data_IF_292759164060
#
_entry.id   IF_292759164060
#
_cell.length_a   1.000
_cell.length_b   1.000
_cell.length_c   1.000
_cell.angle_alpha   90.00
_cell.angle_beta   90.00
_cell.angle_gamma   90.00
#
_symmetry.space_group_name_H-M   'P 1'
#
loop_
_entity.id
_entity.type
_entity.pdbx_description
1 polymer ?
#
# COMPACT_ATOMS: atom_id res chain seq x y z
N UNK A 1 -15.46 -7.12 -22.70
CA UNK A 1 -15.20 -5.51 -22.39
C UNK A 1 -13.86 -5.20 -22.03
N UNK A 2 -13.68 -4.01 -22.44
CA UNK A 2 -12.02 -3.60 -21.86
C UNK A 2 -12.31 -2.66 -20.58
N UNK A 3 -12.04 -3.84 -19.88
CA UNK A 3 -12.14 -3.25 -18.21
C UNK A 3 -11.05 -1.74 -18.26
N UNK A 4 -11.51 -0.93 -18.13
CA UNK A 4 -10.87 0.53 -17.77
C UNK A 4 -10.15 0.27 -16.88
N UNK A 5 -8.78 0.52 -17.08
CA UNK A 5 -7.92 0.95 -16.04
C UNK A 5 -7.53 1.78 -15.36
N UNK A 6 -7.59 2.00 -13.97
CA UNK A 6 -7.10 3.42 -13.40
C UNK A 6 -5.85 3.44 -13.46
N UNK A 7 -5.09 2.59 -13.52
CA UNK A 7 -3.59 2.58 -12.97
C UNK A 7 -3.22 1.06 -14.34
N UNK A 8 -2.39 1.60 -15.50
CA UNK A 8 -1.66 0.86 -16.60
C UNK A 8 0.18 1.07 -16.13
N UNK A 9 0.54 0.13 -15.95
CA UNK A 9 2.35 0.29 -15.95
C UNK A 9 2.67 -0.60 -16.61
N UNK A 10 3.81 -0.69 -17.38
CA UNK A 10 4.66 -1.50 -18.31
C UNK A 10 6.09 -1.03 -18.21
N UNK A 11 7.09 -2.06 -17.78
CA UNK A 11 8.04 -2.18 -17.64
C UNK A 11 9.24 -0.82 -16.87
N UNK A 12 8.76 -0.48 -15.98
CA UNK A 12 8.55 0.54 -14.93
C UNK A 12 9.92 0.52 -14.42
N UNK A 13 10.95 1.47 -14.85
CA UNK A 13 12.59 1.46 -13.83
C UNK A 13 11.95 2.64 -13.55
N UNK A 14 13.18 2.74 -12.49
CA UNK A 14 13.66 3.92 -11.48
C UNK A 14 14.49 3.68 -10.87
N UNK A 15 15.65 4.74 -11.12
CA UNK A 15 16.82 4.74 -10.39
C UNK A 15 17.25 5.60 -9.66
N UNK A 16 18.03 5.42 -8.48
CA UNK A 16 18.32 6.79 -7.88
C UNK A 16 19.88 6.51 -7.35
N UNK A 17 20.88 7.37 -8.31
CA UNK A 17 22.12 6.59 -8.81
C UNK A 17 22.18 5.72 -8.45
N UNK A 18 22.84 5.09 -8.23
CA UNK A 18 23.65 3.80 -8.24
C UNK A 18 22.51 2.52 -7.98
N UNK A 19 21.55 3.11 -7.00
CA UNK A 19 20.84 2.29 -6.55
C UNK A 19 19.26 1.98 -7.70
N UNK A 20 18.90 0.90 -8.18
CA UNK A 20 17.43 0.54 -9.08
C UNK A 20 16.60 0.11 -7.81
N UNK A 21 15.83 1.02 -7.72
CA UNK A 21 14.46 1.04 -6.88
C UNK A 21 13.57 -0.07 -7.47
N UNK A 22 13.30 0.46 -8.83
CA UNK A 22 12.44 -0.32 -10.04
C UNK A 22 12.79 -1.10 -10.70
N UNK A 23 12.83 -2.43 -11.53
CA UNK A 23 13.59 -2.68 -12.36
C UNK A 23 12.24 -3.32 -13.01
N UNK A 24 11.50 -3.01 -14.27
CA UNK A 24 10.77 -3.74 -15.56
C UNK A 24 9.31 -3.99 -14.35
N UNK A 25 9.05 -3.17 -13.99
CA UNK A 25 7.59 -3.16 -12.68
C UNK A 25 6.58 -3.32 -13.87
N UNK A 26 5.50 -4.35 -13.74
CA UNK A 26 4.49 -4.04 -14.10
C UNK A 26 2.79 -3.81 -13.45
N UNK A 27 2.08 -3.63 -13.71
CA UNK A 27 1.03 -3.22 -12.05
C UNK A 27 -0.21 -2.82 -13.37
N UNK A 28 -1.07 -3.18 -13.02
CA UNK A 28 -2.59 -3.03 -13.52
C UNK A 28 -3.56 -2.87 -12.40
N UNK A 29 -4.30 -1.78 -12.40
CA UNK A 29 -5.16 -1.39 -11.40
C UNK A 29 -6.64 -1.42 -12.09
N UNK A 30 -7.59 -1.88 -11.66
CA UNK A 30 -9.00 -1.16 -12.13
C UNK A 30 -9.76 -0.23 -11.21
N UNK A 31 -10.61 0.15 -11.56
CA UNK A 31 -11.31 0.84 -11.15
C UNK A 31 -12.37 0.47 -10.05
N UNK A 32 -12.58 1.09 -9.05
CA UNK A 32 -13.54 0.33 -7.93
C UNK A 32 -12.72 -1.29 -6.98
N UNK A 33 -11.26 -1.07 -7.62
CA UNK A 33 -10.64 -2.06 -7.26
C UNK A 33 -9.63 -1.24 -5.68
N UNK A 34 -9.57 -2.29 -4.38
CA UNK A 34 -8.73 -2.49 -3.60
C UNK A 34 -7.19 -2.78 -3.79
N UNK A 35 -6.45 -2.26 -4.37
CA UNK A 35 -5.17 -3.23 -4.79
C UNK A 35 -3.93 -2.90 -3.41
N UNK A 36 -3.52 -4.18 -3.09
CA UNK A 36 -2.64 -3.91 -2.03
C UNK A 36 -0.78 -3.64 -2.69
N UNK A 37 -0.20 -2.97 -2.62
CA UNK A 37 1.44 -3.31 -2.36
C UNK A 37 2.15 -3.99 -1.08
N UNK A 38 2.63 -5.02 -1.35
CA UNK A 38 3.74 -5.69 -0.63
C UNK A 38 4.96 -5.94 -0.82
N UNK A 39 5.54 -6.27 0.13
CA UNK A 39 7.29 -6.60 0.42
C UNK A 39 7.69 -5.69 1.13
N UNK A 40 9.10 -6.25 1.53
CA UNK A 40 9.98 -5.77 2.58
C UNK A 40 10.26 -4.37 2.03
N UNK A 41 10.94 -3.89 3.56
CA UNK A 41 11.29 -2.47 3.42
C UNK A 41 12.64 -2.49 2.14
N UNK A 42 12.73 -1.27 1.69
CA UNK A 42 13.32 -1.19 0.49
C UNK A 42 13.17 -1.87 -0.31
N UNK A 43 11.97 -2.75 -0.55
CA UNK A 43 11.14 -3.72 -1.80
C UNK A 43 11.06 -2.66 -3.66
N UNK A 44 10.60 -1.45 -2.91
CA UNK A 44 10.32 -0.43 -4.29
C UNK A 44 8.84 -0.16 -4.35
N UNK A 45 8.24 -0.32 -2.95
CA UNK A 45 6.78 -0.03 -2.79
C UNK A 45 6.45 1.59 -2.54
N UNK A 46 7.13 2.21 -2.08
CA UNK A 46 7.25 3.85 -1.91
C UNK A 46 7.29 4.56 -2.68
N UNK A 47 8.77 4.12 -3.77
CA UNK A 47 9.03 4.49 -4.94
C UNK A 47 8.15 4.21 -6.42
N UNK A 48 7.31 3.14 -6.13
CA UNK A 48 6.19 2.95 -6.96
C UNK A 48 4.82 3.67 -6.30
N UNK A 49 4.71 4.10 -5.51
CA UNK A 49 3.44 5.26 -4.81
C UNK A 49 3.88 6.43 -5.20
N UNK A 50 5.17 6.99 -5.17
CA UNK A 50 5.50 8.36 -5.60
C UNK A 50 5.30 8.52 -7.13
N UNK A 51 5.40 7.48 -7.71
CA UNK A 51 5.61 7.26 -9.09
C UNK A 51 3.64 7.38 -9.38
N UNK A 52 3.08 7.12 -8.90
CA UNK A 52 1.33 7.29 -8.67
C UNK A 52 1.16 8.42 -8.81
N UNK A 53 1.39 8.92 -7.26
CA UNK A 53 1.40 10.63 -7.15
C UNK A 53 2.12 11.62 -7.76
N UNK A 54 2.91 11.39 -8.75
CA UNK A 54 3.84 12.30 -9.36
C UNK A 54 5.09 12.96 -8.74
N UNK A 55 5.21 12.17 -7.76
CA UNK A 55 6.20 12.37 -6.69
C UNK A 55 7.41 12.25 -7.47
N UNK A 56 7.82 11.07 -8.20
CA UNK A 56 9.00 10.98 -8.91
C UNK A 56 8.54 10.45 -10.62
N UNK A 57 9.24 10.48 -10.87
CA UNK A 57 9.53 9.91 -13.09
C UNK A 57 9.71 8.76 -13.01
N UNK A 58 9.38 8.17 -13.54
CA UNK A 58 10.52 6.89 -13.92
C UNK A 58 11.77 7.21 -15.24
N UNK A 59 12.55 6.57 -14.93
CA UNK A 59 13.53 6.19 -15.72
C UNK A 59 13.44 6.11 -17.25
N UNK A 60 12.32 4.57 -17.41
CA UNK A 60 11.60 3.99 -18.62
C UNK A 60 10.59 3.36 -18.40
N UNK A 61 10.11 2.84 -19.35
CA UNK A 61 8.54 1.81 -19.33
C UNK A 61 8.02 2.53 -19.49
N UNK A 62 6.13 2.62 -19.05
CA UNK A 62 4.73 3.16 -19.87
C UNK A 62 4.33 3.42 -18.57
N UNK A 63 4.18 4.53 -17.93
CA UNK A 63 2.62 4.55 -16.76
C UNK A 63 1.65 5.62 -17.77
N UNK A 64 0.65 5.19 -17.50
CA UNK A 64 -1.21 5.43 -17.84
C UNK A 64 -1.59 5.60 -16.56
N UNK A 65 -2.48 6.57 -16.18
CA UNK A 65 -3.45 7.18 -15.16
C UNK A 65 -4.49 7.26 -15.80
N UNK A 66 -5.50 6.74 -15.37
CA UNK A 66 -7.00 7.18 -15.56
C UNK A 66 -7.25 7.19 -17.36
N UNK A 67 -6.28 6.25 -18.07
CA UNK A 67 -6.56 6.44 -19.67
C UNK A 67 -5.27 7.34 -20.00
N UNK A 68 -4.79 8.54 -19.02
CA UNK A 68 -3.91 9.53 -19.56
C UNK A 68 -2.51 8.88 -19.35
N UNK A 69 -1.11 9.42 -20.36
CA UNK A 69 -0.10 8.88 -19.90
C UNK A 69 0.63 9.55 -19.53
N UNK A 70 1.10 9.51 -18.26
CA UNK A 70 2.23 10.25 -17.31
C UNK A 70 3.27 10.57 -18.06
N UNK A 71 3.70 11.78 -18.32
CA UNK A 71 4.69 12.65 -19.06
C UNK A 71 5.55 12.67 -18.35
N UNK A 72 6.67 13.20 -18.26
CA UNK A 72 8.43 13.11 -17.49
C UNK A 72 8.10 14.30 -16.74
N UNK A 73 7.16 15.17 -16.89
CA UNK A 73 6.99 16.41 -15.76
C UNK A 73 6.31 15.75 -14.76
N UNK A 74 6.27 16.30 -13.36
CA UNK A 74 5.93 16.35 -12.01
C UNK A 74 4.30 16.51 -12.42
N UNK A 75 3.85 15.81 -13.16
CA UNK A 75 2.26 16.37 -13.22
C UNK A 75 1.54 15.21 -13.46
N UNK A 76 0.92 15.24 -11.89
CA UNK A 76 -0.33 13.92 -11.41
C UNK A 76 -1.55 14.48 -12.50
N UNK A 77 -2.30 13.40 -13.42
CA UNK A 77 -3.54 13.51 -13.93
C UNK A 77 -4.39 14.31 -12.77
N UNK A 78 -5.44 15.16 -12.93
CA UNK A 78 -6.54 15.14 -12.04
C UNK A 78 -7.51 13.86 -11.70
N UNK A 79 -7.93 13.98 -10.28
CA UNK A 79 -8.33 12.82 -9.85
C UNK A 79 -7.30 11.94 -8.97
N UNK A 80 -6.21 12.41 -9.03
CA UNK A 80 -4.90 11.26 -8.46
C UNK A 80 -4.89 11.88 -7.28
N UNK A 81 -5.22 11.60 -5.65
CA UNK A 81 -4.64 11.68 -4.39
C UNK A 81 -4.64 11.02 -3.57
N UNK A 82 -3.77 11.36 -2.52
CA UNK A 82 -2.82 10.33 -1.56
C UNK A 82 -1.76 11.04 -0.84
N UNK A 83 -1.10 10.19 -0.26
CA UNK A 83 0.18 10.37 0.36
C UNK A 83 1.21 9.34 0.54
N UNK A 84 2.41 9.35 0.56
CA UNK A 84 3.55 8.62 0.54
C UNK A 84 4.53 9.15 2.04
N UNK A 85 5.18 8.66 2.88
CA UNK A 85 6.14 8.45 3.98
C UNK A 85 5.45 9.40 4.99
N UNK A 86 4.03 9.43 5.14
CA UNK A 86 3.01 10.31 5.86
C UNK A 86 2.43 11.73 5.15
N UNK A 87 1.11 11.99 5.61
CA UNK A 87 0.92 12.74 5.61
C UNK A 87 1.42 14.54 5.35
N UNK A 88 1.36 14.95 4.69
CA UNK A 88 2.05 16.76 4.77
C UNK A 88 1.33 17.39 5.68
N UNK A 89 1.22 17.20 6.75
CA UNK A 89 0.33 18.29 7.59
C UNK A 89 0.99 19.37 8.17
N UNK A 90 0.67 20.74 8.39
CA UNK A 90 1.16 21.75 9.35
C UNK A 90 0.70 21.69 11.16
N UNK A 91 1.31 21.06 11.89
CA UNK A 91 1.20 21.16 13.10
C UNK A 91 0.62 22.05 14.14
N UNK A 92 1.41 23.09 13.39
CA UNK A 92 0.32 24.47 14.43
C UNK A 92 -0.66 25.11 13.94
N UNK A 93 -1.19 24.17 12.64
CA UNK A 93 -2.80 24.68 12.28
C UNK A 93 -3.62 23.17 12.88
N UNK A 94 -4.95 23.41 12.99
CA UNK A 94 -6.12 22.81 13.54
C UNK A 94 -6.63 21.27 12.52
N UNK A 95 -7.15 20.63 12.70
CA UNK A 95 -7.53 19.59 12.11
C UNK A 95 -8.31 19.97 10.48
N UNK A 96 -9.12 20.93 10.91
CA UNK A 96 -9.81 21.79 10.10
C UNK A 96 -9.19 22.67 9.52
N UNK A 97 -8.33 23.69 9.74
CA UNK A 97 -7.52 24.08 9.23
C UNK A 97 -6.56 23.84 8.31
N UNK A 98 -5.93 22.67 8.60
CA UNK A 98 -5.07 22.27 7.32
C UNK A 98 -6.00 21.88 6.18
N UNK A 99 -7.00 21.41 6.42
CA UNK A 99 -7.97 20.93 5.41
C UNK A 99 -8.38 22.15 4.53
N UNK A 100 -8.82 23.08 5.20
CA UNK A 100 -9.04 24.60 4.74
C UNK A 100 -7.97 25.21 4.12
N UNK A 101 -7.06 25.37 4.49
CA UNK A 101 -5.89 25.69 3.60
C UNK A 101 -5.44 24.80 2.39
N UNK A 102 -5.60 23.61 2.47
CA UNK A 102 -5.52 23.02 1.32
C UNK A 102 -6.67 22.92 0.22
N UNK A 103 -8.02 23.51 0.81
CA UNK A 103 -9.00 23.74 0.19
C UNK A 103 -8.46 25.46 -0.70
N UNK A 104 -8.08 25.97 0.00
CA UNK A 104 -7.96 27.18 -0.68
C UNK A 104 -6.75 27.34 -1.64
N UNK A 105 -5.42 26.45 -1.16
CA UNK A 105 -4.79 26.09 -2.34
C UNK A 105 -5.11 25.74 -3.48
N UNK A 106 -6.41 24.96 -3.62
CA UNK A 106 -7.20 24.91 -4.84
C UNK A 106 -8.32 25.68 -5.46
N UNK A 107 -8.18 27.20 -4.68
CA UNK A 107 -9.14 27.97 -5.10
C UNK A 107 -10.74 27.37 -4.60
N UNK A 108 -10.72 26.62 -3.51
CA UNK A 108 -11.65 26.57 -2.71
C UNK A 108 -12.29 27.00 -1.40
N UNK A 109 -13.18 27.43 -1.27
CA UNK A 109 -13.51 27.70 0.27
C UNK A 109 -13.42 25.98 1.08
N UNK A 110 -13.39 26.25 2.65
CA UNK A 110 -13.72 24.61 3.63
C UNK A 110 -15.00 24.64 3.15
N UNK A 111 -16.08 25.26 3.18
CA UNK A 111 -18.02 25.03 3.12
C UNK A 111 -17.89 24.26 2.08
N UNK A 112 -17.00 24.74 0.35
CA UNK A 112 -17.41 24.02 -0.73
C UNK A 112 -16.53 22.98 -0.88
N UNK A 113 -15.73 22.81 -0.74
CA UNK A 113 -14.38 21.45 -0.24
C UNK A 113 -14.94 20.81 0.58
N UNK A 114 -16.19 20.97 1.14
CA UNK A 114 -16.45 19.50 2.34
C UNK A 114 -15.70 19.38 3.41
N UNK A 115 -15.53 20.25 4.24
CA UNK A 115 -14.02 19.83 4.96
C UNK A 115 -14.80 19.03 5.84
N UNK A 116 -16.14 19.70 6.86
CA UNK A 116 -16.71 18.88 7.54
C UNK A 116 -17.09 17.32 7.40
N UNK A 117 -17.32 17.31 6.14
CA UNK A 117 -17.93 15.64 5.81
C UNK A 117 -16.88 15.06 5.75
N UNK A 118 -15.79 15.48 5.06
CA UNK A 118 -14.84 14.66 5.35
C UNK A 118 -14.21 14.32 6.90
N UNK A 119 -14.25 15.45 7.71
CA UNK A 119 -13.09 15.04 8.84
C UNK A 119 -14.59 13.91 9.90
N UNK A 120 -16.26 14.26 9.51
CA UNK A 120 -16.95 13.11 9.59
C UNK A 120 -17.04 12.29 9.47
N UNK A 121 -16.09 11.65 7.71
CA UNK A 121 -15.90 10.45 7.01
C UNK A 121 -14.30 9.65 8.06
N UNK A 122 -13.63 10.82 8.08
CA UNK A 122 -12.40 10.06 9.29
C UNK A 122 -12.42 9.84 10.39
N UNK A 123 -13.88 10.39 11.32
CA UNK A 123 -13.68 10.21 12.63
C UNK A 123 -13.04 11.35 13.46
N UNK A 124 -12.97 12.21 12.74
CA UNK A 124 -12.10 13.65 13.88
C UNK A 124 -13.21 14.64 13.75
N UNK A 125 -14.39 14.81 14.25
CA UNK A 125 -15.25 15.92 14.10
C UNK A 125 -15.13 16.27 15.54
N UNK A 126 -15.06 15.67 16.42
CA UNK A 126 -14.93 15.69 17.95
C UNK A 126 -13.73 16.96 18.25
N UNK A 127 -12.64 16.62 17.35
CA UNK A 127 -10.95 16.83 17.08
C UNK A 127 -10.41 18.11 16.70
N UNK A 128 -12.01 18.14 15.40
CA UNK A 128 -11.68 19.11 14.26
C UNK A 128 -10.55 20.48 14.60
N UNK A 129 -10.61 21.41 15.90
CA UNK A 129 -10.58 22.23 15.76
C UNK A 129 -9.27 22.44 17.21
N UNK A 130 -9.14 20.96 17.42
CA UNK A 130 -7.07 20.46 17.98
C UNK A 130 -6.29 21.19 16.79
N UNK A 131 -5.17 21.17 17.33
CA UNK A 131 -3.94 21.73 16.42
C UNK A 131 -3.22 19.99 16.35
N UNK A 132 -2.71 19.99 14.87
CA UNK A 132 -1.80 18.77 14.29
C UNK A 132 -1.25 18.03 15.52
N UNK A 133 -0.12 19.01 15.75
CA UNK A 133 0.57 18.60 16.77
C UNK A 133 0.78 17.81 17.82
N UNK A 134 -0.78 17.67 18.82
CA UNK A 134 -1.31 16.75 19.44
C UNK A 134 -1.59 15.77 18.98
N UNK A 135 -1.87 15.03 17.74
CA UNK A 135 -2.37 14.05 17.36
C UNK A 135 -1.16 12.84 17.37
N UNK A 136 -2.22 11.86 17.66
CA UNK A 136 -1.62 10.52 17.45
C UNK A 136 -1.11 10.43 16.42
N UNK A 137 -0.06 9.08 15.74
CA UNK A 137 -0.20 8.81 14.69
C UNK A 137 -1.06 8.29 13.72
N UNK A 138 -2.27 7.48 14.37
CA UNK A 138 -3.42 7.12 13.95
C UNK A 138 -4.44 8.27 13.56
N UNK A 139 -4.29 9.48 14.15
CA UNK A 139 -4.90 10.70 14.26
C UNK A 139 -4.62 11.63 12.77
N UNK A 140 -3.16 11.49 13.06
CA UNK A 140 -2.46 12.18 11.95
C UNK A 140 -2.83 10.89 10.09
N UNK A 141 -2.84 9.95 10.63
CA UNK A 141 -3.22 9.00 9.30
C UNK A 141 -4.60 9.35 8.74
N UNK A 142 -5.29 9.31 9.64
CA UNK A 142 -6.91 9.93 9.30
C UNK A 142 -6.98 11.08 8.41
N UNK A 143 -6.00 11.96 9.34
CA UNK A 143 -6.35 13.33 8.81
C UNK A 143 -4.92 13.83 7.60
N UNK A 144 -4.41 12.87 7.26
CA UNK A 144 -4.59 12.58 5.70
C UNK A 144 -5.34 11.99 4.61
N UNK A 145 -5.74 11.33 5.19
CA UNK A 145 -6.87 10.47 4.52
C UNK A 145 -7.91 11.43 4.15
N UNK A 146 -8.82 12.27 4.86
CA UNK A 146 -9.48 13.34 4.76
C UNK A 146 -8.99 14.47 3.59
N UNK A 147 -7.72 14.79 3.69
CA UNK A 147 -7.15 15.62 3.05
C UNK A 147 -6.98 15.16 1.52
N UNK A 148 -6.72 13.96 1.26
CA UNK A 148 -6.62 13.03 -0.14
C UNK A 148 -8.34 13.26 -0.40
N UNK A 149 -9.38 12.92 0.49
CA UNK A 149 -10.99 13.14 0.31
C UNK A 149 -11.38 14.31 -0.63
N UNK A 150 -11.01 15.64 0.09
CA UNK A 150 -10.90 16.42 -0.46
C UNK A 150 -11.47 17.17 -2.11
N UNK A 151 -10.28 16.29 -2.83
CA UNK A 151 -10.15 15.93 -4.19
C UNK A 151 -11.66 15.42 -4.84
N UNK A 152 -12.07 14.71 -3.93
CA UNK A 152 -13.00 13.61 -4.24
C UNK A 152 -11.88 12.37 -5.55
N UNK A 153 -11.26 11.90 -5.38
CA UNK A 153 -10.57 11.01 -6.05
C UNK A 153 -10.86 9.94 -6.75
N UNK A 154 -10.79 9.30 -8.00
CA UNK A 154 -10.76 8.53 -9.03
C UNK A 154 -9.91 7.30 -8.32
N UNK A 155 -8.60 7.74 -8.32
CA UNK A 155 -7.14 7.32 -8.23
C UNK A 155 -6.87 7.66 -6.83
N UNK A 156 -6.86 6.80 -5.49
CA UNK A 156 -6.69 6.93 -3.99
C UNK A 156 -5.22 5.83 -3.96
N UNK A 157 -3.90 6.46 -3.40
CA UNK A 157 -2.46 6.36 -3.01
C UNK A 157 -2.33 6.14 -1.93
N UNK A 158 -2.07 5.56 -1.07
CA UNK A 158 -1.78 5.72 0.33
C UNK A 158 -0.50 4.89 0.81
N UNK A 159 0.69 5.15 1.54
CA UNK A 159 1.39 4.48 2.15
C UNK A 159 1.38 4.11 3.45
N UNK A 160 1.10 2.83 3.59
CA UNK A 160 0.99 2.47 5.31
C UNK A 160 -0.30 3.37 5.73
N UNK A 161 -1.52 3.17 5.34
CA UNK A 161 -2.95 3.91 5.46
C UNK A 161 -3.24 3.65 7.07
N UNK A 162 -2.85 2.32 7.47
CA UNK A 162 -2.88 1.79 8.72
C UNK A 162 -2.23 1.53 9.67
N UNK A 163 -1.02 1.92 9.88
CA UNK A 163 -0.23 2.33 10.57
C UNK A 163 -0.38 2.93 11.93
N UNK A 164 -0.31 2.82 13.33
CA UNK A 164 -0.21 3.66 14.50
C UNK A 164 -1.51 3.50 14.79
N UNK A 165 -2.63 3.43 14.19
CA UNK A 165 -3.79 3.09 14.20
C UNK A 165 -4.33 2.01 15.34
N UNK A 166 -5.17 1.99 16.28
CA UNK A 166 -6.10 1.03 17.38
C UNK A 166 -7.41 0.43 16.53
N UNK A 167 -7.62 -0.36 17.22
CA UNK A 167 -8.79 -1.63 16.17
C UNK A 167 -9.85 -0.76 15.35
N UNK A 168 -10.22 0.36 16.50
CA UNK A 168 -11.86 1.10 15.82
C UNK A 168 -11.05 1.94 14.74
N UNK A 169 -10.17 3.18 14.84
CA UNK A 169 -9.55 3.70 13.72
C UNK A 169 -9.12 2.58 12.34
N UNK A 170 -8.67 1.33 12.86
CA UNK A 170 -8.79 0.43 11.63
C UNK A 170 -10.24 0.42 11.14
N UNK A 171 -10.87 -0.08 11.81
CA UNK A 171 -12.15 -0.37 11.14
C UNK A 171 -12.73 1.39 10.29
N UNK A 172 -12.50 1.93 10.76
CA UNK A 172 -13.37 3.48 10.45
C UNK A 172 -12.15 3.41 9.07
N UNK A 173 -10.81 3.21 8.91
CA UNK A 173 -10.31 3.36 7.16
C UNK A 173 -10.62 2.44 6.59
N UNK A 174 -10.84 1.43 6.62
CA UNK A 174 -11.30 -0.14 6.48
C UNK A 174 -12.87 0.46 5.83
N UNK A 175 -13.19 0.50 6.32
CA UNK A 175 -15.10 1.33 6.34
C UNK A 175 -14.89 2.32 4.98
N UNK A 176 -14.12 3.25 4.96
CA UNK A 176 -13.80 4.37 4.32
C UNK A 176 -13.13 4.02 2.50
N UNK A 177 -12.33 3.40 2.96
CA UNK A 177 -11.50 2.66 1.92
C UNK A 177 -12.80 1.55 1.16
N UNK A 178 -13.22 0.78 1.97
CA UNK A 178 -14.49 0.05 0.82
C UNK A 178 -15.43 0.75 0.10
N UNK A 179 -15.72 1.56 1.08
CA UNK A 179 -17.30 2.17 0.59
C UNK A 179 -16.17 3.02 -1.06
N UNK A 180 -15.51 3.67 -1.15
CA UNK A 180 -14.83 4.64 -2.11
C UNK A 180 -14.63 3.51 -2.98
N UNK A 181 -14.17 2.58 -2.60
CA UNK A 181 -13.83 1.29 -4.07
C UNK A 181 -15.07 1.19 -4.27
N UNK A 182 -16.58 0.48 -3.69
CA UNK A 182 -17.82 -0.10 -3.80
C UNK A 182 -18.41 1.54 -5.22
N UNK A 183 -18.07 2.83 -4.43
CA UNK A 183 -18.47 4.00 -5.50
C UNK A 183 -17.77 3.93 -7.03
N UNK A 184 -16.35 2.92 -7.13
CA UNK A 184 -15.81 3.12 -8.64
C UNK A 184 -14.41 3.77 -8.40
N UNK A 185 -13.76 4.52 -6.81
CA UNK A 185 -12.80 4.64 -7.11
C UNK A 185 -11.88 3.66 -6.90
N UNK A 186 -10.53 3.81 -7.35
CA UNK A 186 -9.34 2.72 -7.29
C UNK A 186 -8.81 3.20 -5.87
N UNK A 187 -8.23 2.22 -5.30
CA UNK A 187 -7.18 2.52 -4.27
C UNK A 187 -5.62 1.67 -4.46
N UNK A 188 -4.76 1.85 -4.26
CA UNK A 188 -3.63 1.71 -4.41
C UNK A 188 -2.87 1.67 -3.06
N UNK A 189 -2.94 0.91 -2.15
CA UNK A 189 -1.96 0.67 -0.69
C UNK A 189 -0.67 -0.05 -0.45
N UNK A 190 0.22 0.48 0.26
CA UNK A 190 1.21 -0.52 0.65
C UNK A 190 0.47 -1.11 2.00
N UNK A 191 1.31 -2.17 2.14
CA UNK A 191 0.89 -2.92 4.14
C UNK A 191 2.28 -3.62 4.18
N UNK A 192 2.50 -3.69 4.73
CA UNK A 192 3.41 -4.91 5.79
C UNK A 192 2.49 -5.72 6.43
N UNK A 193 1.60 -5.59 6.74
CA UNK A 193 0.56 -6.74 7.77
C UNK A 193 -0.65 -7.26 7.07
N UNK A 194 -0.39 -8.81 6.67
CA UNK A 194 -1.23 -9.57 5.74
C UNK A 194 -2.80 -9.11 6.20
N UNK A 195 -3.28 -9.05 7.58
CA UNK A 195 -4.63 -9.00 7.90
C UNK A 195 -5.08 -7.74 7.76
N UNK A 196 -4.67 -6.76 7.14
CA UNK A 196 -5.02 -5.26 6.56
C UNK A 196 -5.35 -5.76 4.98
N UNK A 197 -4.23 -6.68 4.64
CA UNK A 197 -4.44 -6.46 3.01
C UNK A 197 -5.67 -8.09 2.64
N UNK A 198 -5.92 -8.77 3.70
CA UNK A 198 -7.10 -9.78 3.56
C UNK A 198 -8.50 -9.19 4.39
N UNK A 199 -8.23 -8.30 4.87
CA UNK A 199 -9.49 -7.22 5.08
C UNK A 199 -10.12 -6.42 3.97
N UNK A 200 -9.24 -5.83 3.26
CA UNK A 200 -9.41 -4.90 2.17
C UNK A 200 -9.05 -5.31 0.32
N UNK A 201 -8.16 -6.07 0.72
CA UNK A 201 -7.59 -6.00 -0.74
C UNK A 201 -8.15 -7.85 -1.65
N UNK A 202 -8.83 -7.27 -2.89
CA UNK A 202 -8.91 -8.28 -3.57
C UNK A 202 -7.45 -8.62 -4.52
N UNK A 203 -6.72 -8.02 -4.97
CA UNK A 203 -5.50 -8.08 -5.31
C UNK A 203 -4.31 -8.03 -4.81
N UNK A 204 -3.39 -8.12 -5.03
CA UNK A 204 -1.75 -7.63 -4.44
C UNK A 204 -0.99 -7.95 -5.73
N UNK A 205 0.11 -7.08 -5.46
CA UNK A 205 1.03 -6.97 -6.09
C UNK A 205 2.26 -7.74 -5.29
N UNK A 206 3.17 -8.27 -5.10
CA UNK A 206 4.62 -8.30 -4.48
C UNK A 206 5.69 -7.76 -4.73
N UNK A 207 6.40 -6.75 -4.04
CA UNK A 207 7.50 -6.48 -4.76
C UNK A 207 8.83 -7.16 -3.73
N UNK A 208 9.78 -7.26 -4.41
CA UNK A 208 11.31 -7.70 -3.91
C UNK A 208 12.02 -7.39 -4.77
N UNK A 209 13.25 -6.51 -3.93
CA UNK A 209 14.32 -6.02 -5.17
C UNK A 209 13.95 -5.24 -6.04
N UNK A 210 13.10 -4.39 -6.16
CA UNK A 210 12.42 -3.77 -7.28
C UNK A 210 11.80 -4.28 -8.11
N UNK A 211 10.81 -5.72 -7.87
CA UNK A 211 10.78 -6.75 -8.87
C UNK A 211 9.64 -7.25 -8.63
N UNK A 212 8.45 -7.47 -9.37
CA UNK A 212 7.50 -8.07 -9.18
C UNK A 212 7.52 -9.54 -9.37
N UNK A 213 7.23 -10.20 -7.55
CA UNK A 213 7.70 -11.29 -7.59
C UNK A 213 5.89 -12.71 -7.74
N UNK A 214 5.08 -11.85 -7.53
CA UNK A 214 3.59 -11.83 -7.44
C UNK A 214 2.60 -10.76 -8.01
N UNK A 215 1.66 -10.85 -9.08
CA UNK A 215 0.93 -9.94 -9.05
C UNK A 215 -0.56 -10.92 -9.53
N UNK A 216 -1.50 -10.76 -9.04
CA UNK A 216 -2.85 -10.99 -8.80
C UNK A 216 -4.01 -11.44 -7.57
N UNK A 217 -5.08 -12.19 -7.89
CA UNK A 217 -6.05 -12.14 -6.92
C UNK A 217 -5.18 -12.85 -5.43
N UNK A 218 -5.71 -12.17 -4.17
CA UNK A 218 -5.23 -12.67 -3.00
C UNK A 218 -5.62 -13.75 -2.74
N UNK A 219 -6.66 -14.91 -3.13
CA UNK A 219 -7.29 -16.14 -2.82
C UNK A 219 -5.92 -16.92 -3.73
N UNK A 220 -5.48 -16.71 -4.65
CA UNK A 220 -4.50 -17.23 -5.32
C UNK A 220 -3.36 -17.64 -4.90
N UNK A 221 -3.14 -16.20 -4.37
CA UNK A 221 -1.74 -16.23 -3.39
C UNK A 221 -1.65 -17.06 -1.95
N UNK A 222 -3.05 -17.16 -1.49
CA UNK A 222 -3.14 -18.40 -0.43
C UNK A 222 -3.17 -19.88 -1.20
N UNK A 223 -3.46 -19.83 -2.45
CA UNK A 223 -3.77 -21.17 -3.09
C UNK A 223 -2.31 -21.75 -3.39
N UNK A 224 -1.53 -20.87 -3.75
CA UNK A 224 0.16 -21.58 -3.75
C UNK A 224 0.74 -21.59 -2.99
N UNK A 225 0.55 -21.26 -1.92
CA UNK A 225 1.37 -21.31 -0.33
C UNK A 225 0.53 -22.30 0.74
N UNK A 226 -0.16 -23.47 -0.09
CA UNK A 226 -0.66 -24.22 0.96
C UNK A 226 0.50 -25.81 1.64
N UNK A 227 1.60 -25.44 1.03
CA UNK A 227 2.94 -26.40 1.91
C UNK A 227 3.63 -24.56 1.62
N UNK A 228 4.24 -24.67 3.14
CA UNK A 228 5.17 -23.31 3.20
C UNK A 228 6.79 -24.82 3.79
N UNK A 229 7.63 -24.26 2.86
CA UNK A 229 9.26 -24.55 3.51
C UNK A 229 9.88 -23.64 4.59
N UNK A 230 9.59 -24.09 5.62
CA UNK A 230 10.64 -23.59 6.78
C UNK A 230 12.11 -24.23 6.63
N UNK A 231 12.80 -22.81 7.15
CA UNK A 231 14.27 -23.42 7.37
C UNK A 231 14.36 -23.43 8.55
N UNK A 232 15.11 -24.50 9.27
CA UNK A 232 14.93 -24.28 10.68
C UNK A 232 16.82 -24.18 11.34
N UNK A 233 17.09 -23.03 11.99
CA UNK A 233 18.29 -23.61 12.19
C UNK A 233 18.78 -24.07 13.85
N UNK A 234 19.32 -24.51 13.63
CA UNK A 234 19.53 -25.59 14.94
C UNK A 234 21.03 -26.26 15.05
N UNK A 235 21.25 -25.95 16.18
CA UNK A 235 22.11 -27.09 17.17
C UNK A 235 22.27 -28.64 16.90
N UNK A 236 20.96 -28.91 16.56
CA UNK A 236 20.97 -30.38 16.57
C UNK A 236 20.18 -31.08 15.48
N UNK A 237 20.51 -30.72 14.14
CA UNK A 237 19.85 -31.48 13.47
C UNK A 237 18.92 -32.63 13.30
N UNK A 238 19.55 -33.41 13.49
CA UNK A 238 18.98 -34.83 13.42
C UNK A 238 17.64 -34.93 14.86
N UNK A 239 18.11 -34.23 15.81
CA UNK A 239 16.58 -34.36 17.08
C UNK A 239 15.60 -33.49 16.17
N UNK A 240 15.87 -32.21 15.71
CA UNK A 240 14.78 -31.51 14.87
C UNK A 240 13.93 -32.40 13.78
N UNK A 241 15.02 -33.29 13.23
CA UNK A 241 14.05 -33.64 12.15
C UNK A 241 13.60 -34.64 12.58
N UNK A 242 13.94 -35.60 13.80
CA UNK A 242 12.51 -36.58 14.38
C UNK A 242 11.64 -35.88 15.35
N UNK A 243 11.51 -34.92 15.68
CA UNK A 243 10.61 -33.88 16.11
C UNK A 243 9.63 -33.53 14.98
N UNK A 244 10.52 -32.81 13.58
CA UNK A 244 9.82 -32.26 12.59
C UNK A 244 8.65 -33.86 12.22
N UNK A 245 9.20 -35.05 12.00
CA UNK A 245 8.78 -36.28 11.62
C UNK A 245 7.80 -36.49 12.14
N UNK A 246 7.62 -36.33 13.12
CA UNK A 246 6.62 -36.92 14.29
C UNK A 246 5.56 -35.69 14.81
N UNK A 247 5.57 -35.20 13.97
CA UNK A 247 4.78 -33.73 14.21
C UNK A 247 3.46 -33.93 13.52
N UNK A 248 2.52 -34.15 13.67
CA UNK A 248 1.02 -33.90 12.50
C UNK A 248 1.22 -32.72 11.30
N UNK A 249 0.79 -33.21 10.34
CA UNK A 249 0.67 -31.73 9.25
C UNK A 249 2.50 -31.18 9.35
N UNK A 250 3.38 -31.83 9.68
CA UNK A 250 4.83 -31.23 9.49
C UNK A 250 5.85 -32.56 8.49
N UNK A 251 6.02 -31.94 6.95
CA UNK A 251 7.01 -32.71 6.35
C UNK A 251 8.03 -32.37 6.44
N UNK A 252 9.35 -33.00 6.36
CA UNK A 252 10.75 -32.75 6.59
C UNK A 252 10.89 -33.21 4.84
N UNK A 253 11.75 -31.75 3.97
CA UNK A 253 11.62 -31.66 2.71
C UNK A 253 13.32 -32.23 2.98
N UNK A 254 13.54 -33.15 1.67
CA UNK A 254 14.98 -33.09 1.22
C UNK A 254 15.91 -32.07 0.84
N UNK A 255 16.88 -31.32 1.43
CA UNK A 255 17.59 -30.40 0.92
C UNK A 255 18.27 -30.72 -0.58
N UNK A 256 17.74 -30.89 -1.64
CA UNK A 256 18.29 -31.17 -3.32
C UNK A 256 19.20 -30.48 -3.15
N UNK A 257 19.96 -29.42 -2.89
CA UNK A 257 20.75 -28.43 -3.08
C UNK A 257 21.94 -28.64 -2.70
N UNK A 258 22.25 -29.41 -1.54
CA UNK A 258 23.88 -29.08 -0.83
C UNK A 258 24.72 -27.90 -0.69
N UNK A 259 23.61 -26.80 -0.48
CA UNK A 259 24.40 -25.55 -0.88
C UNK A 259 23.89 -24.90 0.21
N UNK A 260 23.90 -25.30 1.27
CA UNK A 260 22.99 -24.44 2.87
C UNK A 260 24.04 -25.22 4.19
N UNK A 261 24.91 -25.27 4.74
CA UNK A 261 26.07 -25.51 5.78
C UNK A 261 25.29 -27.00 6.69
N UNK A 262 25.88 -27.68 7.25
CA UNK A 262 25.12 -28.62 8.05
C UNK A 262 24.15 -28.37 8.75
N UNK A 263 23.72 -27.15 9.17
CA UNK A 263 23.13 -26.97 10.79
C UNK A 263 21.65 -26.30 10.39
N UNK A 264 21.35 -26.67 9.05
CA UNK A 264 19.52 -26.02 8.29
C UNK A 264 18.90 -27.31 8.41
N UNK A 265 17.67 -27.07 8.89
CA UNK A 265 16.69 -28.52 8.09
C UNK A 265 15.64 -27.32 7.49
N UNK A 266 15.25 -28.09 6.41
CA UNK A 266 13.85 -27.35 5.82
C UNK A 266 12.87 -28.26 6.32
N UNK A 267 11.64 -27.89 6.70
CA UNK A 267 10.18 -28.76 6.97
C UNK A 267 9.21 -27.83 6.35
N UNK A 268 7.96 -28.65 5.55
CA UNK A 268 7.27 -28.20 5.37
C UNK A 268 5.90 -28.32 6.15
N UNK A 269 5.06 -27.28 5.93
CA UNK A 269 3.98 -27.57 7.14
C UNK A 269 2.70 -26.61 6.12
#
# INVERSE_FOLDING_TARGET
>A
MDTLLAVRARGITKCFGDVVALDGVDLDVTHGQIHGLVGPNGAGKTTLLGLLLGLAVADSGRLEIQGEPVGRAFAVPDGVAGFVDGPGLYPSLTARQNLAALAALRGQDARTAGVDDVLDQVGLTDVADDRARGFSLGMRQRLGLAAALLTKPRLLVLDEPSNGLDPAGKKQVHGVLTRLAAEGTAVVLSSHRMDDLEALCSEVTILAIGRVVFSGPLSKLAADNRELDYRLVTSGPQSARRLAAGTPGVGVADDEAGRHGAEALVVRA
#
